data_IF_075538005270
#
_entry.id   IF_075538005270
#
_cell.length_a   1.000
_cell.length_b   1.000
_cell.length_c   1.000
_cell.angle_alpha   90.00
_cell.angle_beta   90.00
_cell.angle_gamma   90.00
#
_symmetry.space_group_name_H-M   'P 1'
#
loop_
_entity.id
_entity.type
_entity.pdbx_description
1 polymer ?
#
# COMPACT_ATOMS: atom_id res chain seq x y z
N UNK A 1 -13.52 27.13 -1.81
CA UNK A 1 -12.24 27.08 -1.33
C UNK A 1 -12.09 25.76 -3.04
N UNK A 2 -10.86 26.26 -3.77
CA UNK A 2 -10.21 25.69 -4.68
C UNK A 2 -9.84 24.63 -4.58
N UNK A 3 -10.16 23.33 -5.50
CA UNK A 3 -9.39 22.31 -5.20
C UNK A 3 -7.33 22.19 -5.35
N UNK A 4 -6.95 23.08 -5.72
CA UNK A 4 -5.66 23.90 -5.53
C UNK A 4 -4.96 24.18 -4.03
N UNK A 5 -6.14 24.29 -3.17
CA UNK A 5 -6.04 25.17 -1.71
C UNK A 5 -6.02 23.60 -1.11
N UNK A 6 -7.52 23.02 -1.30
CA UNK A 6 -7.49 21.70 -0.37
C UNK A 6 -6.59 20.79 -0.67
N UNK A 7 -5.41 20.41 -1.91
CA UNK A 7 -4.72 19.75 -2.13
C UNK A 7 -3.28 20.26 -1.23
N UNK A 8 -3.00 21.44 -1.01
CA UNK A 8 -2.03 21.83 -0.54
C UNK A 8 -2.16 21.45 1.59
N UNK A 9 -3.85 22.44 1.65
CA UNK A 9 -3.68 22.04 2.76
C UNK A 9 -4.66 20.99 3.43
N UNK A 10 -4.73 19.51 2.67
CA UNK A 10 -4.87 18.44 3.24
C UNK A 10 -3.75 17.07 3.15
N UNK A 11 -2.53 17.67 2.66
CA UNK A 11 -1.78 17.13 2.38
C UNK A 11 -1.83 15.78 0.97
N UNK A 12 -2.38 16.34 0.45
CA UNK A 12 -2.86 15.19 -0.53
C UNK A 12 -1.48 15.23 -1.77
N UNK A 13 -1.43 14.00 -1.91
CA UNK A 13 -0.61 13.36 -2.79
C UNK A 13 -1.32 12.82 -4.60
N UNK A 14 -2.57 12.72 -4.57
CA UNK A 14 -3.56 13.04 -5.81
C UNK A 14 -4.86 13.19 -4.88
N UNK A 15 -5.42 14.13 -6.24
CA UNK A 15 -6.90 14.53 -6.87
C UNK A 15 -7.54 14.21 -8.16
N UNK A 16 -8.03 13.03 -8.25
CA UNK A 16 -8.25 13.17 -9.53
C UNK A 16 -10.17 13.63 -9.64
N UNK A 17 -10.76 14.21 -10.14
CA UNK A 17 -12.23 14.05 -10.28
C UNK A 17 -12.57 13.71 -11.53
N UNK A 18 -13.36 12.63 -11.90
CA UNK A 18 -13.84 11.73 -12.71
C UNK A 18 -15.06 10.92 -12.97
N UNK A 19 -16.18 11.66 -13.33
CA UNK A 19 -16.24 12.60 -14.36
C UNK A 19 -16.79 13.76 -14.09
N UNK A 20 -15.77 14.90 -14.70
CA UNK A 20 -16.43 16.64 -14.16
C UNK A 20 -17.40 16.92 -15.50
N UNK A 21 -18.70 16.89 -14.95
CA UNK A 21 -19.87 17.27 -15.59
C UNK A 21 -19.77 18.99 -15.78
N UNK A 22 -21.24 19.31 -16.66
CA UNK A 22 -21.44 20.95 -16.64
C UNK A 22 -22.60 20.49 -16.80
N UNK A 23 -23.40 21.12 -15.95
CA UNK A 23 -24.92 20.73 -15.62
C UNK A 23 -25.76 21.63 -16.97
N UNK A 24 -26.56 21.66 -17.38
CA UNK A 24 -27.72 22.49 -18.37
C UNK A 24 -27.46 24.23 -17.42
N UNK A 25 -27.52 24.29 -16.70
CA UNK A 25 -27.25 26.10 -15.84
C UNK A 25 -25.81 26.31 -15.78
N UNK A 26 -25.17 25.56 -16.64
CA UNK A 26 -23.52 26.07 -16.88
C UNK A 26 -22.61 25.72 -15.58
N UNK A 27 -23.06 25.01 -14.45
CA UNK A 27 -22.28 25.00 -13.16
C UNK A 27 -21.22 23.73 -13.23
N UNK A 28 -20.08 24.01 -12.95
CA UNK A 28 -19.29 22.50 -13.02
C UNK A 28 -19.54 21.79 -11.55
N UNK A 29 -20.05 20.34 -11.74
CA UNK A 29 -20.24 19.78 -10.64
C UNK A 29 -18.76 18.30 -10.95
N UNK A 30 -18.38 17.94 -9.67
CA UNK A 30 -17.39 16.90 -9.42
C UNK A 30 -18.68 15.64 -9.12
N UNK A 31 -18.82 14.82 -10.44
CA UNK A 31 -19.86 13.62 -9.38
C UNK A 31 -18.99 12.01 -8.76
N UNK A 32 -17.91 12.54 -9.66
CA UNK A 32 -17.01 11.26 -8.72
C UNK A 32 -15.78 11.99 -8.45
N UNK A 33 -14.87 11.92 -7.16
CA UNK A 33 -13.49 12.41 -7.21
C UNK A 33 -12.63 11.13 -5.85
N UNK A 34 -11.84 10.82 -6.49
CA UNK A 34 -10.29 9.94 -5.87
C UNK A 34 -9.80 10.96 -5.23
N UNK A 35 -9.25 10.90 -3.70
CA UNK A 35 -8.15 11.16 -3.28
C UNK A 35 -7.75 10.74 -2.88
N UNK A 36 -6.36 10.95 -2.93
CA UNK A 36 -4.75 10.07 -2.27
C UNK A 36 -4.20 11.03 -1.07
N UNK A 37 -4.08 10.56 0.33
CA UNK A 37 -3.32 11.22 1.04
C UNK A 37 -2.52 11.21 1.26
N UNK A 38 -1.13 11.54 1.37
CA UNK A 38 0.35 11.51 1.84
C UNK A 38 0.18 10.70 3.37
N UNK A 39 0.36 9.16 2.83
CA UNK A 39 0.66 8.41 4.14
C UNK A 39 1.60 9.03 5.56
N UNK A 40 2.65 9.71 5.24
CA UNK A 40 3.49 10.37 5.27
C UNK A 40 3.21 11.69 6.14
N UNK A 41 2.12 12.49 5.50
CA UNK A 41 1.42 13.50 6.46
C UNK A 41 0.29 13.18 7.22
N UNK A 42 -0.13 11.77 7.37
CA UNK A 42 -1.54 11.63 8.39
C UNK A 42 -0.93 12.06 9.39
N UNK A 43 -0.09 11.97 10.03
CA UNK A 43 0.14 12.47 11.66
C UNK A 43 -0.40 13.53 12.01
N UNK A 44 -0.29 15.08 10.98
CA UNK A 44 -0.43 15.76 11.43
C UNK A 44 -2.29 16.46 10.53
N UNK A 45 -2.91 15.36 10.05
CA UNK A 45 -4.52 15.53 9.82
C UNK A 45 -5.37 14.30 10.28
N UNK A 46 -5.32 14.42 11.91
CA UNK A 46 -6.47 13.45 12.44
C UNK A 46 -7.75 13.63 12.08
N UNK A 47 -8.20 14.61 11.52
CA UNK A 47 -9.80 14.33 10.69
C UNK A 47 -9.92 13.38 9.45
N UNK A 48 -8.45 13.25 8.58
CA UNK A 48 -8.15 12.31 7.80
C UNK A 48 -8.06 10.74 7.98
N UNK A 49 -7.13 10.52 8.77
CA UNK A 49 -6.53 9.55 9.80
C UNK A 49 -8.23 8.72 10.70
N UNK A 50 -9.05 9.56 10.82
CA UNK A 50 -10.76 8.80 11.27
C UNK A 50 -11.36 8.42 10.21
N UNK A 51 -10.96 8.84 9.19
CA UNK A 51 -11.75 8.26 7.72
C UNK A 51 -10.78 6.76 7.16
N UNK A 52 -9.86 6.55 7.76
CA UNK A 52 -9.53 5.49 7.14
C UNK A 52 -10.15 4.13 7.41
N UNK A 53 -10.49 3.62 6.37
CA UNK A 53 -11.35 1.99 6.31
C UNK A 53 -10.56 1.15 6.51
N UNK A 54 -9.83 0.47 7.24
CA UNK A 54 -9.65 -0.78 7.14
C UNK A 54 -9.83 -1.95 6.05
N UNK A 55 -11.34 -1.96 5.94
CA UNK A 55 -12.17 -2.89 5.44
C UNK A 55 -11.87 -3.04 3.96
N UNK A 56 -11.14 -1.84 3.43
CA UNK A 56 -10.79 -1.94 2.05
C UNK A 56 -9.32 -1.87 2.06
N UNK A 57 -8.64 -2.15 2.76
CA UNK A 57 -7.06 -2.74 2.43
C UNK A 57 -7.17 -4.24 2.67
N UNK A 58 -6.50 -5.32 2.09
CA UNK A 58 -5.77 -6.34 2.08
C UNK A 58 -5.17 -7.03 3.86
N UNK A 59 -6.13 -7.96 3.95
CA UNK A 59 -6.40 -7.53 5.88
C UNK A 59 -4.80 -8.22 6.35
N UNK A 60 -4.22 -8.47 5.52
CA UNK A 60 -2.63 -9.03 5.29
C UNK A 60 -1.44 -7.79 5.35
N UNK A 61 -2.22 -6.60 4.10
CA UNK A 61 -1.26 -5.54 4.65
C UNK A 61 -1.27 -4.44 5.55
N UNK A 62 -2.83 -4.67 6.13
CA UNK A 62 -3.37 -4.22 7.37
C UNK A 62 -2.68 -4.53 8.52
N UNK A 63 -2.21 -5.66 8.56
CA UNK A 63 -2.02 -6.45 9.75
C UNK A 63 -0.41 -6.57 9.58
N UNK A 64 0.53 -6.23 8.83
CA UNK A 64 1.41 -5.80 8.45
C UNK A 64 2.08 -4.52 8.86
N UNK A 65 1.26 -3.42 8.17
CA UNK A 65 1.43 -2.33 9.03
C UNK A 65 1.37 -1.82 10.37
N UNK A 66 0.28 -2.31 11.10
CA UNK A 66 0.49 -2.38 12.48
C UNK A 66 2.14 -2.96 13.28
N UNK A 67 3.03 -3.76 12.81
CA UNK A 67 3.98 -4.00 13.16
C UNK A 67 5.09 -3.34 12.61
N UNK A 68 4.31 -2.29 11.95
CA UNK A 68 5.72 -1.38 10.93
C UNK A 68 6.21 -2.10 9.59
N UNK A 69 5.65 -3.18 9.08
CA UNK A 69 6.21 -3.89 8.24
C UNK A 69 5.11 -3.43 6.93
N UNK A 70 6.20 -3.45 6.16
CA UNK A 70 5.88 -3.35 4.45
C UNK A 70 6.05 -4.53 3.94
N UNK A 71 4.32 -5.16 4.09
CA UNK A 71 4.00 -6.29 3.36
C UNK A 71 3.30 -5.99 2.01
N UNK A 72 4.00 -6.36 0.48
CA UNK A 72 2.88 -6.48 -0.89
C UNK A 72 2.50 -7.99 -0.94
N UNK A 73 0.97 -8.26 -0.73
CA UNK A 73 0.51 -9.54 -1.31
C UNK A 73 1.01 -10.08 -3.20
N UNK A 74 1.53 -10.82 -3.35
CA UNK A 74 1.80 -10.74 -4.85
C UNK A 74 1.31 -13.00 -4.50
N UNK A 75 0.60 -13.37 -5.71
CA UNK A 75 -0.34 -14.27 -6.00
C UNK A 75 0.72 -15.51 -6.09
N UNK A 76 1.62 -15.74 -4.79
CA UNK A 76 3.08 -16.55 -5.17
C UNK A 76 2.72 -18.01 -4.12
N UNK A 77 3.80 -18.59 -4.78
CA UNK A 77 4.41 -20.08 -3.32
C UNK A 77 5.74 -19.26 -2.93
N UNK A 78 6.28 -18.56 -2.99
CA UNK A 78 7.49 -18.12 -2.31
C UNK A 78 6.91 -16.86 -1.80
N UNK A 79 7.84 -16.71 -0.28
CA UNK A 79 8.00 -15.53 0.61
C UNK A 79 9.19 -15.06 0.61
N UNK A 80 9.56 -13.89 0.36
CA UNK A 80 10.56 -13.18 0.71
C UNK A 80 10.69 -12.29 1.79
N UNK A 81 11.71 -12.39 2.62
CA UNK A 81 11.75 -11.11 3.81
C UNK A 81 13.19 -10.60 3.92
N UNK A 82 13.51 -8.64 3.33
CA UNK A 82 14.69 -8.30 3.14
C UNK A 82 14.77 -7.16 4.22
N UNK A 83 15.76 -6.44 4.38
CA UNK A 83 15.83 -5.21 5.46
C UNK A 83 15.93 -4.39 3.87
N UNK A 84 14.62 -3.66 3.53
CA UNK A 84 15.23 -2.36 2.61
C UNK A 84 14.26 -3.11 1.38
N UNK A 85 13.76 -1.77 0.92
CA UNK A 85 13.01 -1.98 -0.50
C UNK A 85 13.86 -2.52 -1.62
N UNK A 86 14.85 -1.67 -1.57
CA UNK A 86 15.83 -1.70 -3.21
C UNK A 86 16.27 -3.37 -3.17
N UNK A 87 16.56 -4.00 -1.72
CA UNK A 87 16.72 -5.87 -1.75
C UNK A 87 15.67 -6.23 -2.47
N UNK A 88 14.36 -6.02 -2.05
CA UNK A 88 13.47 -6.53 -1.59
C UNK A 88 12.77 -6.78 -3.77
N UNK A 89 13.34 -5.36 -4.28
CA UNK A 89 13.19 -5.58 -5.50
C UNK A 89 13.90 -6.15 -6.54
N UNK A 90 15.32 -6.06 -5.90
CA UNK A 90 16.43 -6.74 -6.23
C UNK A 90 16.45 -8.19 -6.16
N UNK A 91 15.80 -8.62 -5.21
CA UNK A 91 15.17 -9.82 -5.22
C UNK A 91 14.55 -10.84 -5.57
N UNK A 92 13.55 -9.99 -5.54
CA UNK A 92 12.33 -10.48 -6.64
C UNK A 92 12.89 -10.66 -8.12
N UNK A 93 14.00 -9.43 -8.70
CA UNK A 93 14.11 -9.64 -10.15
C UNK A 93 15.17 -10.69 -10.01
N UNK A 94 16.21 -10.64 -9.06
CA UNK A 94 16.72 -12.09 -9.32
C UNK A 94 16.13 -13.37 -9.31
N UNK A 95 15.17 -13.53 -8.50
CA UNK A 95 14.07 -14.91 -8.28
C UNK A 95 13.34 -15.19 -9.84
N UNK A 96 13.02 -13.64 -10.34
CA UNK A 96 12.33 -14.24 -11.46
C UNK A 96 13.34 -14.44 -12.96
N UNK A 97 14.69 -14.19 -12.82
CA UNK A 97 15.53 -14.18 -13.85
C UNK A 97 15.82 -15.93 -13.25
N UNK A 98 16.35 -16.60 -12.40
CA UNK A 98 16.84 -17.58 -12.43
C UNK A 98 15.54 -18.48 -12.04
N UNK A 99 14.18 -18.57 -12.34
CA UNK A 99 13.16 -18.52 -12.37
C UNK A 99 12.42 -19.48 -13.40
N UNK A 100 13.64 -19.44 -14.63
CA UNK A 100 12.60 -19.84 -16.05
C UNK A 100 12.18 -21.15 -16.56
N UNK A 101 12.03 -21.80 -15.81
CA UNK A 101 11.17 -23.26 -16.04
C UNK A 101 10.23 -23.68 -15.33
N UNK A 102 9.70 -22.60 -13.83
CA UNK A 102 8.65 -23.01 -12.92
C UNK A 102 8.02 -21.67 -12.92
N UNK A 103 6.41 -21.68 -13.58
CA UNK A 103 5.65 -20.47 -13.14
C UNK A 103 6.07 -19.96 -11.93
N UNK A 104 6.61 -19.17 -11.96
CA UNK A 104 6.76 -18.21 -10.66
C UNK A 104 5.63 -17.18 -10.58
N UNK A 105 4.20 -16.97 -10.45
CA UNK A 105 3.31 -16.16 -10.49
C UNK A 105 3.13 -14.84 -9.63
N UNK A 106 4.01 -15.26 -8.28
CA UNK A 106 3.70 -13.83 -7.59
C UNK A 106 5.02 -14.48 -6.42
N UNK A 107 5.66 -13.44 -5.60
CA UNK A 107 6.04 -13.11 -4.44
C UNK A 107 6.01 -12.53 -3.74
N UNK A 108 5.80 -13.09 -2.04
CA UNK A 108 4.94 -11.54 -1.27
C UNK A 108 6.24 -11.39 -0.79
N UNK A 109 7.00 -10.06 -0.77
CA UNK A 109 7.93 -9.58 0.21
C UNK A 109 7.54 -8.66 1.26
N UNK A 110 8.45 -8.52 2.37
CA UNK A 110 8.29 -7.90 3.38
C UNK A 110 9.80 -7.43 3.61
N UNK A 111 9.41 -5.53 3.85
CA UNK A 111 10.24 -4.68 3.88
C UNK A 111 10.43 -4.84 5.64
N UNK A 112 11.47 -4.57 6.06
CA UNK A 112 12.00 -4.40 7.47
C UNK A 112 12.66 -3.38 7.41
N UNK A 113 12.39 -1.96 8.72
CA UNK A 113 13.50 -1.58 9.06
C UNK A 113 14.21 -2.45 9.89
N UNK A 114 15.82 -1.31 9.99
CA UNK A 114 17.43 -2.25 10.40
C UNK A 114 17.00 -2.43 12.17
N UNK A 115 15.89 -1.88 12.75
CA UNK A 115 15.58 -2.05 14.05
C UNK A 115 14.57 -3.28 14.22
N UNK A 116 14.12 -4.06 13.35
CA UNK A 116 13.52 -5.02 13.83
C UNK A 116 13.78 -6.09 14.65
N UNK A 117 13.09 -6.00 16.22
CA UNK A 117 13.08 -7.28 16.74
C UNK A 117 12.82 -8.66 16.37
N UNK A 118 13.04 -9.52 16.82
CA UNK A 118 13.38 -11.25 16.58
C UNK A 118 11.77 -11.62 16.54
N UNK A 119 10.87 -10.86 17.34
CA UNK A 119 9.61 -11.01 17.48
C UNK A 119 8.95 -10.63 16.01
N UNK A 120 9.64 -9.40 15.56
CA UNK A 120 8.83 -9.34 13.78
C UNK A 120 9.36 -10.77 13.46
N UNK A 121 10.02 -11.40 12.88
CA UNK A 121 10.72 -12.37 12.62
C UNK A 121 9.59 -13.76 13.08
N UNK A 122 9.43 -13.55 13.78
CA UNK A 122 7.94 -15.02 13.66
C UNK A 122 6.95 -14.38 13.34
N UNK A 123 6.54 -13.48 13.34
CA UNK A 123 4.82 -12.83 13.18
C UNK A 123 5.09 -13.24 11.23
N UNK A 124 6.12 -12.48 10.98
CA UNK A 124 6.27 -12.79 9.06
C UNK A 124 5.81 -14.67 8.45
N UNK A 125 6.99 -15.35 9.65
CA UNK A 125 7.03 -16.75 9.52
C UNK A 125 5.56 -17.44 9.39
N UNK A 126 4.42 -16.68 10.27
CA UNK A 126 3.35 -17.29 10.28
C UNK A 126 2.62 -16.76 9.36
N UNK A 127 2.52 -15.42 8.82
CA UNK A 127 1.54 -14.60 8.09
C UNK A 127 1.90 -15.65 6.68
N UNK A 128 3.66 -15.96 6.54
CA UNK A 128 3.62 -16.67 4.87
C UNK A 128 3.07 -18.29 5.15
N UNK A 129 3.04 -18.78 6.35
CA UNK A 129 2.85 -19.85 6.34
C UNK A 129 1.38 -20.15 6.41
N UNK A 130 0.33 -19.18 6.94
CA UNK A 130 -0.97 -19.36 7.11
C UNK A 130 -1.64 -18.84 6.13
N UNK A 131 -1.04 -19.95 4.64
CA UNK A 131 -1.87 -19.97 3.32
C UNK A 131 -3.29 -20.68 3.78
N UNK A 132 -4.08 -20.54 3.80
CA UNK A 132 -5.27 -21.24 3.26
C UNK A 132 -5.01 -21.86 1.74
N UNK A 133 -4.80 -23.39 2.00
CA UNK A 133 -5.16 -24.19 1.08
C UNK A 133 -5.84 -23.95 0.06
#
# INVERSE_FOLDING_TARGET
MGLAKLFAERDLSLIEVNPLVITDDGNLHCLDAKVVVDSNALYRQPELEAMHDPSQEDEREAHAAQWELNYVALDGNIGCMVNGAGLAMGTMDIVKLHGGALPISSMSVVVRPRSASQRRSKLFCRMTTSRPS
#
